data_IF_451420783703
#
_entry.id   IF_451420783703
#
_cell.length_a   1.000
_cell.length_b   1.000
_cell.length_c   1.000
_cell.angle_alpha   90.00
_cell.angle_beta   90.00
_cell.angle_gamma   90.00
#
_symmetry.space_group_name_H-M   'P 1'
#
loop_
_entity.id
_entity.type
_entity.pdbx_description
1 polymer ?
#
# COMPACT_ATOMS: atom_id res chain seq x y z
N UNK A 1 -7.08 -8.11 -45.10
CA UNK A 1 -6.86 -6.56 -43.85
C UNK A 1 -6.11 -7.92 -42.58
N UNK A 2 -4.84 -7.57 -42.25
CA UNK A 2 -4.63 -8.12 -41.48
C UNK A 2 -4.44 -7.15 -39.57
N UNK A 3 -5.26 -7.96 -39.18
CA UNK A 3 -5.52 -7.54 -37.75
C UNK A 3 -4.43 -7.54 -36.95
N UNK A 4 -3.44 -6.45 -36.68
CA UNK A 4 -1.96 -6.55 -35.87
C UNK A 4 -2.56 -6.56 -34.59
N UNK A 5 -2.47 -7.91 -33.98
CA UNK A 5 -2.50 -8.04 -32.30
C UNK A 5 -1.33 -7.37 -31.69
N UNK A 6 -1.32 -5.83 -31.21
CA UNK A 6 -0.61 -5.67 -30.08
C UNK A 6 -0.39 -6.52 -28.68
N UNK A 7 0.74 -7.30 -28.87
CA UNK A 7 0.79 -8.14 -27.84
C UNK A 7 1.44 -6.67 -26.61
N UNK A 8 0.94 -6.46 -26.15
CA UNK A 8 1.80 -5.27 -24.70
C UNK A 8 2.72 -6.08 -24.20
N UNK A 9 3.84 -6.13 -24.20
CA UNK A 9 4.74 -6.62 -23.03
C UNK A 9 4.35 -5.95 -21.61
N UNK A 10 3.57 -7.02 -20.26
CA UNK A 10 3.17 -6.84 -19.29
C UNK A 10 4.50 -6.10 -18.41
N UNK A 11 5.68 -6.45 -18.54
CA UNK A 11 7.11 -5.74 -17.95
C UNK A 11 6.66 -4.05 -18.32
N UNK A 12 6.25 -3.59 -19.31
CA UNK A 12 6.10 -2.47 -19.72
C UNK A 12 5.13 -1.93 -19.33
N UNK A 13 4.36 -2.43 -18.44
CA UNK A 13 2.88 -1.98 -17.53
C UNK A 13 3.59 -1.24 -16.07
N UNK A 14 3.36 -0.49 -15.57
CA UNK A 14 4.06 -0.19 -14.46
C UNK A 14 3.01 -0.59 -13.62
N UNK A 15 3.70 -1.00 -12.31
CA UNK A 15 2.94 -1.01 -11.15
C UNK A 15 2.59 -0.32 -10.02
N UNK A 16 1.28 0.11 -10.42
CA UNK A 16 0.61 1.02 -9.26
C UNK A 16 0.55 0.10 -7.60
N UNK A 17 1.14 0.67 -6.55
CA UNK A 17 0.63 0.26 -4.79
C UNK A 17 0.31 1.66 -4.94
N UNK A 18 -1.50 1.32 -3.76
CA UNK A 18 -1.95 2.15 -3.61
C UNK A 18 -1.87 2.59 -2.00
N UNK A 19 -1.39 3.54 -1.26
CA UNK A 19 -1.39 3.22 0.25
C UNK A 19 -2.54 3.70 0.63
N UNK A 20 -2.86 3.13 1.21
CA UNK A 20 -4.39 3.56 2.71
C UNK A 20 -4.10 3.81 3.70
N UNK A 21 -4.57 4.71 4.65
CA UNK A 21 -4.27 4.98 6.22
C UNK A 21 -5.78 4.21 6.86
N UNK A 22 -5.91 3.27 7.47
CA UNK A 22 -6.69 2.65 8.62
C UNK A 22 -7.02 3.51 9.77
N UNK A 23 -8.19 3.52 9.89
CA UNK A 23 -9.07 3.89 11.03
C UNK A 23 -9.04 3.06 12.36
N UNK A 24 -7.45 2.71 12.82
CA UNK A 24 -7.24 1.79 14.00
C UNK A 24 -6.57 2.12 14.45
N UNK A 25 -7.17 2.55 15.98
CA UNK A 25 -6.66 3.01 17.33
C UNK A 25 -5.60 2.26 18.38
N UNK A 26 -5.81 0.62 18.08
CA UNK A 26 -5.00 -0.25 18.71
C UNK A 26 -4.07 -1.32 17.56
N UNK A 27 -3.26 -1.67 17.85
CA UNK A 27 -2.49 -2.35 17.02
C UNK A 27 -3.28 -3.60 16.75
N UNK A 28 -3.07 -3.75 15.33
CA UNK A 28 -3.75 -5.13 14.41
C UNK A 28 -2.53 -6.52 14.43
N UNK A 29 -3.25 -7.62 15.17
CA UNK A 29 -2.84 -8.28 14.98
C UNK A 29 -2.96 -9.25 13.36
N UNK A 30 -1.72 -9.12 12.36
CA UNK A 30 -1.19 -9.82 10.88
C UNK A 30 -1.87 -11.25 10.67
N UNK A 31 -2.04 -11.86 11.81
CA UNK A 31 -2.30 -13.25 11.64
C UNK A 31 -4.06 -13.94 11.84
N UNK A 32 -4.61 -12.28 12.36
CA UNK A 32 -6.29 -12.62 12.88
C UNK A 32 -6.93 -11.51 11.84
N UNK A 33 -6.42 -11.02 11.42
CA UNK A 33 -6.99 -9.75 10.47
C UNK A 33 -7.37 -10.30 9.10
N UNK A 34 -8.74 -10.16 8.59
CA UNK A 34 -8.90 -10.79 7.48
C UNK A 34 -9.87 -9.54 6.80
N UNK A 35 -10.01 -9.31 5.39
CA UNK A 35 -11.23 -8.55 4.81
C UNK A 35 -12.62 -7.88 5.74
N UNK A 36 -12.83 -9.01 6.10
CA UNK A 36 -14.19 -8.56 6.94
C UNK A 36 -14.18 -7.80 8.27
N UNK A 37 -12.64 -8.21 8.96
CA UNK A 37 -12.32 -8.14 10.14
C UNK A 37 -11.31 -6.69 10.35
N UNK A 38 -10.82 -6.36 8.98
CA UNK A 38 -10.05 -4.77 8.61
C UNK A 38 -10.99 -3.48 9.03
N UNK A 39 -10.06 -3.02 9.74
CA UNK A 39 -10.94 -1.64 10.16
C UNK A 39 -10.75 -0.88 8.73
N UNK A 40 -11.47 0.11 8.56
CA UNK A 40 -11.89 0.97 7.18
C UNK A 40 -11.27 2.07 7.30
N UNK A 41 -11.30 2.06 5.86
CA UNK A 41 -9.84 3.23 5.35
C UNK A 41 -10.59 4.48 5.82
N UNK A 42 -9.39 5.12 6.38
CA UNK A 42 -9.87 6.45 6.74
C UNK A 42 -9.47 7.53 5.84
N UNK A 43 -7.93 7.03 5.32
CA UNK A 43 -7.72 7.91 3.86
C UNK A 43 -6.89 7.52 2.79
N UNK A 44 -7.05 7.46 1.49
CA UNK A 44 -5.81 7.53 0.62
C UNK A 44 -4.77 8.09 0.59
N UNK A 45 -3.46 7.81 0.81
CA UNK A 45 -2.42 8.68 0.78
C UNK A 45 -1.64 8.82 -0.05
N UNK A 46 -1.22 7.83 -1.04
CA UNK A 46 -0.42 8.09 -2.06
C UNK A 46 -0.84 6.89 -3.36
N UNK A 47 -0.82 6.89 -4.50
CA UNK A 47 -0.71 5.86 -5.54
C UNK A 47 0.81 6.04 -5.75
N UNK A 48 1.13 4.97 -5.93
CA UNK A 48 3.14 4.80 -6.56
C UNK A 48 3.00 3.78 -7.30
N UNK A 49 3.66 4.97 -8.38
CA UNK A 49 4.69 3.86 -9.79
C UNK A 49 5.45 3.47 -9.34
N UNK A 50 5.51 2.17 -9.53
CA UNK A 50 6.56 1.45 -9.45
C UNK A 50 7.49 0.64 -11.04
N UNK A 51 8.52 1.48 -11.29
CA UNK A 51 8.71 0.92 -12.88
C UNK A 51 9.47 -0.46 -12.14
N UNK A 52 9.16 -1.27 -13.27
CA UNK A 52 9.53 -3.04 -13.48
C UNK A 52 11.38 -3.04 -13.14
N UNK A 53 11.94 -1.89 -13.99
CA UNK A 53 13.46 -1.78 -14.08
C UNK A 53 14.32 -1.40 -13.35
N UNK A 54 13.80 -0.52 -12.68
CA UNK A 54 14.50 0.69 -11.38
C UNK A 54 14.24 0.51 -10.58
N UNK A 55 13.75 -0.46 -9.33
CA UNK A 55 13.05 -0.36 -8.00
C UNK A 55 12.59 0.98 -7.94
N UNK A 56 11.86 1.19 -6.40
CA UNK A 56 11.50 2.49 -5.96
C UNK A 56 11.95 2.79 -4.73
N UNK A 57 12.51 4.00 -4.46
CA UNK A 57 12.72 4.05 -2.90
C UNK A 57 11.48 5.45 -2.97
N UNK A 58 10.43 4.80 -1.80
CA UNK A 58 9.34 6.17 -1.33
C UNK A 58 9.23 6.06 -0.06
N UNK A 59 9.22 7.46 0.17
CA UNK A 59 9.05 8.13 1.17
C UNK A 59 8.40 8.95 1.82
N UNK A 60 7.59 9.29 3.03
CA UNK A 60 6.32 10.14 3.14
C UNK A 60 6.57 10.04 4.45
N UNK A 61 6.57 11.77 5.55
CA UNK A 61 6.76 11.63 7.30
C UNK A 61 5.20 12.14 7.69
N UNK A 62 4.93 11.37 8.32
CA UNK A 62 3.33 11.35 8.95
C UNK A 62 3.55 12.48 10.61
N UNK A 63 2.93 13.34 10.62
CA UNK A 63 2.81 13.92 11.70
C UNK A 63 2.07 13.10 12.28
N UNK A 64 2.24 12.45 13.78
CA UNK A 64 1.55 12.06 14.85
C UNK A 64 1.77 12.47 16.17
N UNK A 65 0.96 12.28 16.68
CA UNK A 65 0.96 12.37 18.25
C UNK A 65 1.96 11.19 18.91
N UNK A 66 2.77 11.13 20.30
CA UNK A 66 3.19 10.66 20.82
C UNK A 66 2.28 9.27 21.57
N UNK A 67 0.92 9.71 21.44
CA UNK A 67 0.38 8.30 21.94
C UNK A 67 -0.67 7.87 20.69
N UNK A 68 -0.12 8.34 19.51
CA UNK A 68 -1.22 7.98 17.94
C UNK A 68 -0.38 6.44 17.39
N UNK A 69 -1.12 5.84 17.38
CA UNK A 69 -0.92 4.67 16.34
C UNK A 69 -1.25 4.84 14.72
N UNK A 70 -0.70 5.06 13.80
CA UNK A 70 -0.94 5.37 13.15
C UNK A 70 -1.22 3.46 12.09
N UNK A 71 -1.40 3.18 11.04
CA UNK A 71 -2.32 2.09 10.79
C UNK A 71 -2.35 2.32 8.96
N UNK A 72 -1.38 0.94 8.35
CA UNK A 72 -1.64 1.44 6.47
C UNK A 72 -1.81 0.40 6.29
N UNK A 73 -2.08 0.26 5.27
CA UNK A 73 -1.99 -1.26 4.21
C UNK A 73 -1.77 -0.55 2.75
N UNK A 74 -1.47 -1.59 2.17
CA UNK A 74 -0.63 -1.75 0.56
C UNK A 74 -1.89 -2.27 -0.32
N UNK A 75 -2.24 -2.07 -1.40
CA UNK A 75 -3.14 -2.31 -2.68
C UNK A 75 -2.36 -2.44 -3.90
N UNK A 76 -2.23 -3.80 -4.62
CA UNK A 76 -1.55 -3.78 -5.50
C UNK A 76 -2.89 -3.80 -6.97
N UNK A 77 -2.74 -2.27 -7.56
CA UNK A 77 -4.02 -2.98 -8.93
C UNK A 77 -3.45 -3.26 -9.81
N UNK A 78 -3.85 -5.14 -9.56
CA UNK A 78 -4.00 -5.96 -11.12
C UNK A 78 -5.10 -6.76 -9.78
N UNK A 79 -6.06 -7.14 -10.70
CA UNK A 79 -7.05 -8.71 -10.36
C UNK A 79 -6.39 -9.16 -9.50
N UNK A 80 -7.03 -9.29 -7.85
CA UNK A 80 -7.46 -9.77 -6.83
C UNK A 80 -6.02 -10.58 -6.33
N UNK A 81 -5.26 -10.04 -5.77
CA UNK A 81 -3.93 -10.43 -5.58
C UNK A 81 -3.67 -9.51 -4.26
N UNK A 82 -4.68 -9.72 -3.40
CA UNK A 82 -4.83 -9.04 -1.93
C UNK A 82 -3.43 -9.18 -1.55
N UNK A 83 -1.50 -8.83 -1.62
CA UNK A 83 -0.96 -8.80 -0.86
C UNK A 83 -1.21 -7.99 0.12
N UNK A 84 -1.67 -8.50 1.47
CA UNK A 84 -1.83 -7.46 2.58
C UNK A 84 -0.38 -7.65 3.49
N UNK A 85 0.62 -6.63 2.76
CA UNK A 85 1.80 -6.66 3.61
C UNK A 85 1.36 -6.00 4.58
N UNK A 86 1.31 -6.05 5.71
CA UNK A 86 1.01 -5.62 7.04
C UNK A 86 2.66 -5.57 8.10
N UNK A 87 3.28 -4.38 7.97
CA UNK A 87 3.72 -3.99 8.95
C UNK A 87 3.32 -2.32 9.18
N UNK A 88 3.31 -1.81 10.98
CA UNK A 88 3.40 -0.43 11.24
C UNK A 88 4.06 -1.06 12.50
N UNK A 89 5.07 -0.48 12.90
CA UNK A 89 5.68 -0.15 14.36
C UNK A 89 6.47 0.45 14.49
N UNK A 90 6.42 2.08 15.08
CA UNK A 90 6.92 2.82 15.90
C UNK A 90 8.60 2.90 15.53
N UNK A 91 9.25 4.15 15.82
CA UNK A 91 9.61 5.48 16.39
C UNK A 91 10.88 6.19 16.54
N UNK A 92 10.77 7.25 15.96
CA UNK A 92 11.84 8.57 16.13
C UNK A 92 11.82 9.93 16.38
N UNK A 93 10.82 10.60 17.18
CA UNK A 93 11.48 11.57 17.79
C UNK A 93 12.74 11.95 17.90
N UNK A 94 13.32 12.78 17.07
CA UNK A 94 14.45 14.02 17.66
C UNK A 94 14.26 15.33 17.62
N UNK A 95 13.65 15.61 18.68
CA UNK A 95 13.34 16.72 18.96
C UNK A 95 14.86 17.67 18.60
#
# INVERSE_FOLDING_TARGET
MASTSLTVDPSLIPLVLTLNRLNATTSLDARSISFATRPPIQAKIADITVERKGGIEWSRKFPCSTHELLTFEWWQDKENVTSSLHMVQHWKVQV
#
